data_IF_688135935468
#
_entry.id   IF_688135935468
#
_cell.length_a   1.000
_cell.length_b   1.000
_cell.length_c   1.000
_cell.angle_alpha   90.00
_cell.angle_beta   90.00
_cell.angle_gamma   90.00
#
_symmetry.space_group_name_H-M   'P 1'
#
loop_
_entity.id
_entity.type
_entity.pdbx_description
1 polymer ?
#
# COMPACT_ATOMS: atom_id res chain seq x y z
N UNK A 1 -64.85 -70.44 -38.27
CA UNK A 1 -65.69 -69.37 -37.56
C UNK A 1 -64.90 -68.13 -37.01
N UNK A 2 -64.72 -67.44 -37.28
CA UNK A 2 -65.37 -66.16 -37.27
C UNK A 2 -64.12 -65.22 -36.16
N UNK A 3 -63.28 -64.37 -37.34
CA UNK A 3 -63.37 -63.26 -36.76
C UNK A 3 -62.67 -62.33 -35.70
N UNK A 4 -62.06 -61.65 -35.67
CA UNK A 4 -61.80 -60.43 -36.71
C UNK A 4 -61.15 -59.21 -35.78
N UNK A 5 -60.46 -58.38 -36.71
CA UNK A 5 -59.80 -57.15 -36.17
C UNK A 5 -59.21 -56.48 -35.46
N UNK A 6 -57.98 -56.33 -35.69
CA UNK A 6 -57.06 -54.76 -36.22
C UNK A 6 -57.44 -54.05 -34.89
N UNK A 7 -56.54 -53.00 -34.81
CA UNK A 7 -56.36 -52.10 -35.19
C UNK A 7 -54.85 -51.40 -34.59
N UNK A 8 -53.95 -51.09 -35.49
CA UNK A 8 -52.97 -50.42 -35.01
C UNK A 8 -53.37 -48.71 -34.74
N UNK A 9 -52.50 -48.32 -33.13
CA UNK A 9 -52.23 -46.96 -32.94
C UNK A 9 -50.90 -46.55 -32.99
N UNK A 10 -50.29 -46.28 -33.24
CA UNK A 10 -49.78 -45.12 -33.52
C UNK A 10 -50.37 -44.05 -32.65
N UNK A 11 -48.97 -43.27 -32.08
CA UNK A 11 -48.72 -42.00 -32.00
C UNK A 11 -47.31 -41.72 -31.66
N UNK A 12 -46.90 -41.08 -32.46
CA UNK A 12 -46.17 -39.81 -32.33
C UNK A 12 -45.51 -39.45 -31.27
N UNK A 13 -44.32 -39.37 -31.29
CA UNK A 13 -43.57 -38.44 -31.25
C UNK A 13 -43.57 -37.28 -30.84
N UNK A 14 -43.15 -37.15 -29.40
CA UNK A 14 -42.90 -36.03 -28.15
C UNK A 14 -41.17 -35.27 -28.25
N UNK A 15 -40.64 -35.35 -29.07
CA UNK A 15 -39.63 -34.25 -28.93
C UNK A 15 -39.65 -33.01 -27.97
N UNK A 16 -39.74 -33.52 -26.74
CA UNK A 16 -39.62 -32.24 -26.04
C UNK A 16 -38.48 -31.25 -26.48
N UNK A 17 -38.48 -29.94 -26.43
CA UNK A 17 -37.51 -29.10 -26.82
C UNK A 17 -36.27 -29.32 -25.92
N UNK A 18 -35.26 -29.50 -26.82
CA UNK A 18 -33.81 -29.32 -26.44
C UNK A 18 -33.27 -28.34 -25.30
N UNK A 19 -33.11 -29.30 -23.99
CA UNK A 19 -32.39 -28.11 -22.89
C UNK A 19 -32.27 -26.72 -23.29
N UNK A 20 -32.65 -25.67 -22.55
CA UNK A 20 -31.96 -24.43 -22.40
C UNK A 20 -30.90 -24.51 -21.27
N UNK A 21 -29.67 -25.16 -22.10
CA UNK A 21 -29.06 -25.03 -21.13
C UNK A 21 -28.78 -23.49 -20.25
N UNK A 22 -28.52 -23.63 -19.31
CA UNK A 22 -28.46 -23.08 -18.10
C UNK A 22 -27.59 -21.85 -18.19
N UNK A 23 -27.59 -20.92 -18.78
CA UNK A 23 -26.70 -19.57 -19.05
C UNK A 23 -26.06 -19.23 -17.32
N UNK A 24 -24.75 -19.61 -17.07
CA UNK A 24 -24.60 -18.72 -15.79
C UNK A 24 -25.22 -17.83 -15.39
N UNK A 25 -26.84 -16.82 -14.94
CA UNK A 25 -26.69 -15.80 -14.44
C UNK A 25 -25.73 -14.78 -14.42
N UNK A 26 -26.22 -13.60 -14.58
CA UNK A 26 -25.12 -12.55 -14.44
C UNK A 26 -24.51 -12.58 -13.04
N UNK A 27 -23.27 -12.96 -12.70
CA UNK A 27 -22.25 -13.20 -11.25
C UNK A 27 -22.93 -11.95 -10.63
N UNK A 28 -23.09 -11.98 -9.70
CA UNK A 28 -23.53 -10.82 -8.31
C UNK A 28 -22.45 -9.96 -8.72
N UNK A 29 -22.69 -8.86 -8.69
CA UNK A 29 -21.75 -7.62 -8.39
C UNK A 29 -20.81 -7.25 -7.45
N UNK A 30 -21.54 -8.05 -6.41
CA UNK A 30 -20.75 -7.95 -4.83
C UNK A 30 -19.83 -8.84 -5.39
N UNK A 31 -20.13 -10.12 -5.44
CA UNK A 31 -19.28 -11.16 -5.54
C UNK A 31 -17.59 -10.82 -6.57
N UNK A 32 -18.14 -10.63 -7.19
CA UNK A 32 -17.44 -9.80 -8.57
C UNK A 32 -16.39 -8.80 -8.04
N UNK A 33 -16.70 -7.32 -7.35
CA UNK A 33 -16.44 -6.49 -6.74
C UNK A 33 -15.37 -7.47 -5.58
N UNK A 34 -16.05 -8.17 -4.62
CA UNK A 34 -14.95 -8.55 -3.60
C UNK A 34 -13.94 -9.25 -3.94
N UNK A 35 -14.04 -10.06 -5.42
CA UNK A 35 -12.84 -10.66 -5.76
C UNK A 35 -11.71 -9.93 -6.23
N UNK A 36 -12.17 -8.90 -6.35
CA UNK A 36 -11.04 -7.90 -6.47
C UNK A 36 -10.92 -6.96 -5.78
N UNK A 37 -11.58 -6.57 -4.39
CA UNK A 37 -11.03 -5.29 -3.76
C UNK A 37 -10.17 -5.39 -3.45
N UNK A 38 -9.22 -6.50 -2.96
CA UNK A 38 -7.80 -6.15 -1.77
C UNK A 38 -6.76 -5.47 -3.26
N UNK A 39 -7.32 -6.30 -4.24
CA UNK A 39 -6.19 -5.80 -5.38
C UNK A 39 -6.53 -4.23 -5.38
N UNK A 40 -7.64 -3.83 -5.87
CA UNK A 40 -7.84 -2.47 -6.20
C UNK A 40 -7.63 -1.67 -4.68
N UNK A 41 -7.29 -2.23 -3.61
CA UNK A 41 -6.97 -1.23 -2.07
C UNK A 41 -5.26 -1.32 -2.27
N UNK A 42 -4.96 -2.34 -2.55
CA UNK A 42 -3.31 -2.37 -2.82
C UNK A 42 -2.72 -1.13 -3.83
N UNK A 43 -3.53 -1.46 -4.97
CA UNK A 43 -3.42 -0.27 -5.79
C UNK A 43 -3.84 1.18 -5.33
N UNK A 44 -4.37 1.53 -4.97
CA UNK A 44 -5.28 2.77 -4.45
C UNK A 44 -4.26 3.31 -3.36
N UNK A 45 -3.57 2.26 -2.13
CA UNK A 45 -2.76 2.86 -0.97
C UNK A 45 -1.28 2.81 -2.20
N UNK A 46 -0.90 2.14 -2.54
CA UNK A 46 0.55 2.41 -3.25
C UNK A 46 0.33 3.58 -3.89
N UNK A 47 -0.66 3.99 -4.22
CA UNK A 47 -0.49 5.31 -5.26
C UNK A 47 -1.19 6.61 -4.03
N UNK A 48 -1.61 6.44 -3.52
CA UNK A 48 -2.48 7.28 -2.18
C UNK A 48 -1.17 7.43 -1.12
N UNK A 49 -0.37 6.64 -0.37
CA UNK A 49 0.21 6.93 0.59
C UNK A 49 -0.74 7.54 1.93
N UNK A 50 -1.87 6.69 1.98
CA UNK A 50 -2.79 6.82 2.98
C UNK A 50 -3.84 5.69 2.99
N UNK A 51 -4.22 4.97 3.97
CA UNK A 51 -5.15 4.02 3.84
C UNK A 51 -6.69 4.28 4.02
N UNK A 52 -6.96 5.77 4.68
CA UNK A 52 -8.17 5.94 4.79
C UNK A 52 -8.67 6.71 3.21
N UNK A 53 -7.25 7.11 2.17
CA UNK A 53 -8.18 7.63 1.16
C UNK A 53 -7.77 6.72 0.12
N UNK A 54 -7.53 5.61 0.20
CA UNK A 54 -7.52 4.26 -0.28
C UNK A 54 -8.80 3.53 -0.18
N UNK A 55 -9.51 3.36 0.73
CA UNK A 55 -10.44 2.87 1.32
C UNK A 55 -11.82 4.10 0.44
N UNK A 56 -11.79 5.26 1.03
CA UNK A 56 -12.61 5.97 -0.30
C UNK A 56 -12.60 5.95 -1.59
N UNK A 57 -11.56 5.77 -2.04
CA UNK A 57 -11.76 5.33 -3.44
C UNK A 57 -12.28 3.64 -4.15
N UNK A 58 -11.69 3.25 -3.32
CA UNK A 58 -12.24 1.28 -3.18
C UNK A 58 -13.84 1.61 -3.41
N UNK A 59 -14.60 2.56 -2.26
CA UNK A 59 -15.87 2.61 -1.97
C UNK A 59 -16.37 3.31 -3.05
N UNK A 60 -15.29 4.65 -3.77
CA UNK A 60 -16.19 4.75 -4.77
C UNK A 60 -16.13 4.51 -5.78
N UNK A 61 -14.89 3.52 -6.50
CA UNK A 61 -15.23 2.59 -7.42
C UNK A 61 -16.23 1.36 -7.19
N UNK A 62 -16.70 0.73 -6.35
CA UNK A 62 -17.57 0.18 -5.58
C UNK A 62 -18.96 0.63 -6.48
N UNK A 63 -19.62 2.10 -6.14
CA UNK A 63 -20.57 2.71 -6.03
C UNK A 63 -20.53 2.89 -8.21
N UNK A 64 -19.28 3.22 -8.66
CA UNK A 64 -19.64 3.43 -10.28
C UNK A 64 -19.78 1.76 -10.46
N UNK A 65 -19.33 0.39 -10.18
CA UNK A 65 -19.26 -0.52 -10.28
C UNK A 65 -20.93 -1.07 -10.38
N UNK A 66 -21.53 -0.48 -8.90
CA UNK A 66 -23.08 -1.56 -8.59
C UNK A 66 -23.64 -0.34 -9.93
N UNK A 67 -23.60 0.77 -10.24
CA UNK A 67 -24.49 1.75 -11.11
C UNK A 67 -24.13 1.39 -12.25
N UNK A 68 -23.22 0.84 -12.71
CA UNK A 68 -22.64 0.64 -14.28
C UNK A 68 -23.88 -0.36 -14.94
N UNK A 69 -24.42 -0.46 -16.18
CA UNK A 69 -24.70 -1.45 -16.87
C UNK A 69 -24.05 -2.30 -17.58
N UNK A 70 -23.87 -3.87 -16.86
CA UNK A 70 -23.30 -4.89 -17.09
C UNK A 70 -23.12 -5.05 -18.19
N UNK A 71 -24.15 -5.03 -19.26
CA UNK A 71 -24.30 -5.94 -20.72
C UNK A 71 -22.73 -4.92 -21.25
N UNK A 72 -22.24 -3.60 -21.20
CA UNK A 72 -21.33 -3.26 -21.39
C UNK A 72 -20.02 -3.62 -20.90
N UNK A 73 -20.13 -3.75 -19.88
CA UNK A 73 -18.89 -4.86 -19.77
C UNK A 73 -18.15 -5.98 -19.61
N UNK A 74 -17.42 -5.77 -20.66
CA UNK A 74 -17.08 -7.23 -20.95
C UNK A 74 -15.85 -8.12 -19.95
N UNK A 75 -15.17 -7.04 -19.62
CA UNK A 75 -13.96 -7.45 -18.61
C UNK A 75 -14.26 -7.04 -17.06
N UNK A 76 -14.42 -6.99 -16.13
CA UNK A 76 -15.04 -6.30 -15.10
C UNK A 76 -13.29 -5.89 -14.10
N UNK A 77 -12.85 -6.54 -14.16
CA UNK A 77 -10.98 -6.50 -13.81
C UNK A 77 -11.02 -5.58 -14.31
N UNK A 78 -10.49 -4.97 -15.56
CA UNK A 78 -9.94 -4.03 -16.25
C UNK A 78 -11.11 -2.77 -16.09
N UNK A 79 -12.34 -2.81 -15.87
CA UNK A 79 -13.16 -1.58 -15.62
C UNK A 79 -12.77 -1.48 -14.38
N UNK A 80 -13.03 -1.96 -13.20
CA UNK A 80 -12.38 -1.83 -11.90
C UNK A 80 -11.44 -1.33 -11.41
N UNK A 81 -10.30 -1.87 -12.68
CA UNK A 81 -8.83 -1.19 -11.89
C UNK A 81 -8.31 0.40 -12.54
N UNK A 82 -9.45 0.06 -14.24
CA UNK A 82 -9.60 1.58 -14.59
C UNK A 82 -9.63 2.61 -14.25
N UNK A 83 -11.27 2.36 -12.97
CA UNK A 83 -12.01 3.33 -12.31
C UNK A 83 -11.14 3.66 -11.14
N UNK A 84 -10.87 2.81 -10.24
CA UNK A 84 -9.76 2.90 -9.16
C UNK A 84 -8.53 4.05 -10.11
N UNK A 85 -7.79 3.22 -10.65
CA UNK A 85 -6.23 4.05 -11.29
C UNK A 85 -6.89 5.86 -11.40
N UNK A 86 -8.23 5.82 -11.99
CA UNK A 86 -8.35 7.73 -12.25
C UNK A 86 -8.87 8.30 -11.20
N UNK A 87 -9.13 7.29 -10.11
CA UNK A 87 -9.88 8.31 -8.60
C UNK A 87 -8.61 8.42 -8.20
N UNK A 88 -8.11 7.48 -7.96
CA UNK A 88 -6.78 7.67 -7.29
C UNK A 88 -5.36 8.75 -7.73
N UNK A 89 -5.43 8.95 -9.66
CA UNK A 89 -5.07 10.22 -10.08
C UNK A 89 -5.44 11.28 -9.23
N UNK A 90 -6.60 11.56 -9.62
CA UNK A 90 -7.65 12.64 -9.65
C UNK A 90 -7.17 13.20 -7.58
N UNK A 91 -7.35 12.17 -7.05
CA UNK A 91 -6.54 12.43 -5.37
C UNK A 91 -5.56 12.83 -5.29
N UNK A 92 -4.42 12.18 -5.83
CA UNK A 92 -3.26 12.41 -6.01
C UNK A 92 -3.24 14.21 -6.67
N UNK A 93 -3.20 14.00 -7.56
CA UNK A 93 -3.67 15.74 -8.48
C UNK A 93 -4.25 17.01 -7.27
N UNK A 94 -5.50 16.56 -6.34
CA UNK A 94 -5.58 17.39 -5.19
C UNK A 94 -4.95 17.55 -3.83
N UNK A 95 -4.48 16.13 -3.85
CA UNK A 95 -3.42 15.84 -2.32
C UNK A 95 -2.11 16.70 -2.87
N UNK A 96 -1.80 17.10 -3.82
CA UNK A 96 -0.50 17.68 -4.31
C UNK A 96 -0.62 19.21 -3.63
N UNK A 97 -1.70 19.68 -3.99
CA UNK A 97 -2.31 21.56 -4.06
C UNK A 97 -2.14 21.73 -2.13
N UNK A 98 -2.66 20.41 -1.29
CA UNK A 98 -2.78 20.56 0.04
C UNK A 98 -1.47 19.97 0.21
N UNK A 99 -0.27 19.40 0.15
CA UNK A 99 0.93 19.16 0.44
C UNK A 99 1.70 20.62 0.54
N UNK A 100 1.34 21.27 -0.74
CA UNK A 100 2.19 22.85 -0.62
C UNK A 100 2.37 23.09 0.55
N UNK A 101 0.99 23.18 1.66
CA UNK A 101 0.46 23.77 2.63
C UNK A 101 1.04 22.64 3.82
N UNK A 102 1.50 21.75 4.03
CA UNK A 102 1.99 20.62 4.81
C UNK A 102 3.39 21.44 5.88
N UNK A 103 2.89 21.44 7.00
CA UNK A 103 4.15 21.52 8.00
C UNK A 103 5.13 20.25 8.15
N UNK A 104 6.28 20.53 7.84
CA UNK A 104 7.23 19.99 7.75
C UNK A 104 7.36 18.90 6.60
N UNK A 105 8.14 17.83 6.73
CA UNK A 105 8.28 16.30 5.63
C UNK A 105 7.09 15.92 6.03
N UNK A 106 6.40 15.35 4.55
CA UNK A 106 5.55 14.25 4.69
C UNK A 106 5.87 13.34 4.87
N UNK A 107 5.61 11.81 5.56
CA UNK A 107 5.44 10.27 5.48
C UNK A 107 4.02 10.10 5.19
N UNK A 108 4.31 8.84 4.21
CA UNK A 108 3.08 7.79 3.95
C UNK A 108 2.30 7.67 5.64
N UNK A 109 1.04 6.84 5.56
CA UNK A 109 0.76 5.92 6.78
C UNK A 109 0.84 5.36 6.76
N UNK A 110 1.41 4.54 8.31
CA UNK A 110 1.66 3.31 8.50
C UNK A 110 0.68 2.46 8.29
N UNK A 111 0.57 1.25 7.68
CA UNK A 111 -0.12 0.12 8.03
C UNK A 111 0.67 -1.18 8.56
N UNK A 112 -0.13 -1.54 9.68
CA UNK A 112 0.52 -2.88 10.43
C UNK A 112 0.62 -4.19 9.20
N UNK A 113 1.48 -4.94 9.03
CA UNK A 113 1.55 -5.96 8.30
C UNK A 113 1.62 -7.15 8.48
N UNK A 114 1.66 -7.37 10.14
CA UNK A 114 2.08 -8.79 11.34
C UNK A 114 0.89 -8.70 11.70
N UNK A 115 0.05 -9.50 11.41
CA UNK A 115 -1.21 -9.71 11.68
C UNK A 115 -1.45 -10.99 12.78
N UNK A 116 -0.26 -11.79 13.42
CA UNK A 116 -0.57 -12.76 13.88
C UNK A 116 -1.13 -14.31 13.63
N UNK A 117 -0.87 -15.08 13.73
CA UNK A 117 -1.26 -16.35 13.40
C UNK A 117 -2.76 -16.67 13.50
N UNK A 118 -3.47 -15.64 14.16
CA UNK A 118 -4.94 -15.76 14.94
C UNK A 118 -5.38 -14.88 14.06
N UNK A 119 -5.24 -14.17 12.85
CA UNK A 119 -6.59 -13.61 11.74
C UNK A 119 -6.47 -14.40 10.99
N UNK A 120 -7.76 -14.68 10.38
CA UNK A 120 -7.54 -15.31 9.03
C UNK A 120 -7.37 -14.64 7.86
N UNK A 121 -6.19 -15.56 7.41
CA UNK A 121 -5.56 -14.27 6.18
C UNK A 121 -6.45 -13.70 4.98
N UNK A 122 -7.08 -12.68 5.04
CA UNK A 122 -7.61 -12.10 4.24
C UNK A 122 -7.23 -11.49 2.87
N UNK A 123 -7.42 -12.31 1.99
CA UNK A 123 -6.31 -11.91 0.70
C UNK A 123 -5.95 -10.02 0.53
N UNK A 124 -7.20 -9.29 0.80
CA UNK A 124 -7.04 -7.91 1.39
C UNK A 124 -5.64 -7.74 2.10
N UNK A 125 -5.17 -8.65 3.08
CA UNK A 125 -3.92 -7.93 4.23
C UNK A 125 -2.55 -8.47 3.62
N UNK A 126 -2.96 -9.69 3.05
CA UNK A 126 -1.79 -10.02 2.02
C UNK A 126 -1.09 -9.35 1.32
N UNK A 127 -2.20 -8.71 -0.27
CA UNK A 127 -1.79 -7.52 -0.99
C UNK A 127 -1.06 -6.40 -0.02
N UNK A 128 -1.64 -6.07 1.06
CA UNK A 128 -1.19 -4.72 1.69
C UNK A 128 0.18 -5.52 2.35
N UNK A 129 0.65 -6.56 2.57
CA UNK A 129 1.65 -7.17 3.60
C UNK A 129 2.60 -7.10 2.44
N UNK A 130 2.44 -7.79 1.01
CA UNK A 130 3.10 -8.14 0.47
C UNK A 130 3.84 -7.15 0.19
N UNK A 131 4.51 -6.22 0.58
CA UNK A 131 6.25 -5.47 0.34
C UNK A 131 5.74 -4.03 -0.38
N UNK A 132 5.15 -3.20 0.29
CA UNK A 132 5.59 -2.04 0.18
C UNK A 132 6.19 -0.92 1.61
N UNK A 133 7.45 -1.50 1.49
CA UNK A 133 8.23 -0.56 2.91
C UNK A 133 7.89 1.12 2.27
N UNK A 134 8.17 1.65 3.53
CA UNK A 134 7.78 2.97 3.90
C UNK A 134 8.80 3.16 3.23
N UNK A 135 9.98 3.10 2.64
CA UNK A 135 10.82 3.89 1.89
C UNK A 135 10.70 3.55 0.45
N UNK A 136 10.25 2.35 -0.22
CA UNK A 136 9.35 2.90 -1.36
C UNK A 136 8.46 3.89 -1.60
N UNK A 137 7.13 4.03 -0.30
CA UNK A 137 6.37 4.64 -0.52
C UNK A 137 6.66 6.05 -0.74
N UNK A 138 7.66 6.61 0.28
CA UNK A 138 8.44 7.69 0.27
C UNK A 138 9.19 8.16 -1.02
N UNK A 139 9.72 7.19 -1.79
CA UNK A 139 10.56 7.13 -3.08
C UNK A 139 9.18 7.37 -4.22
N UNK A 140 8.13 6.98 -4.18
CA UNK A 140 6.77 7.36 -5.23
C UNK A 140 6.47 8.45 -5.12
N UNK A 141 6.64 8.99 -3.43
CA UNK A 141 6.13 10.66 -3.44
C UNK A 141 6.78 11.48 -4.72
N UNK A 142 7.70 11.24 -4.79
CA UNK A 142 8.72 12.26 -5.60
C UNK A 142 7.93 11.78 -7.11
N UNK A 143 7.72 10.97 -7.61
CA UNK A 143 6.91 10.71 -8.89
C UNK A 143 5.73 11.91 -9.29
N UNK A 144 5.46 12.05 -10.55
CA UNK A 144 3.85 12.65 -10.84
C UNK A 144 3.14 11.52 -10.69
N UNK A 145 1.72 12.19 -10.68
CA UNK A 145 0.38 10.96 -10.51
C UNK A 145 0.47 10.11 -11.41
N UNK A 146 0.68 10.27 -12.82
CA UNK A 146 0.98 9.48 -13.96
C UNK A 146 2.50 8.29 -14.12
N UNK A 147 3.33 8.86 -13.92
CA UNK A 147 4.60 7.87 -13.71
C UNK A 147 4.39 6.92 -12.53
N UNK A 148 3.60 7.89 -11.18
CA UNK A 148 3.22 6.53 -10.52
C UNK A 148 2.22 5.47 -10.44
N UNK A 149 1.17 6.00 -11.06
CA UNK A 149 0.36 4.93 -11.35
C UNK A 149 0.71 3.80 -12.61
N UNK A 150 1.65 4.33 -13.69
CA UNK A 150 1.96 3.23 -14.41
C UNK A 150 3.35 2.49 -13.54
N UNK A 151 4.29 3.01 -12.52
CA UNK A 151 5.16 2.38 -11.91
C UNK A 151 4.23 1.10 -10.97
N UNK A 152 3.10 1.81 -10.91
CA UNK A 152 2.40 0.70 -9.34
C UNK A 152 1.53 -0.38 -10.31
N UNK A 153 1.21 -0.29 -11.47
CA UNK A 153 0.14 -1.15 -12.25
C UNK A 153 0.99 -2.01 -13.00
N UNK A 154 2.77 -1.57 -12.92
CA UNK A 154 3.42 -2.25 -13.62
C UNK A 154 4.27 -3.30 -12.64
N UNK A 155 5.10 -2.73 -12.17
CA UNK A 155 5.64 -3.33 -10.93
C UNK A 155 5.51 -3.90 -9.88
N UNK A 156 4.63 -3.48 -9.51
CA UNK A 156 3.48 -4.40 -8.20
C UNK A 156 2.36 -5.30 -8.43
N UNK A 157 1.87 -5.05 -9.77
CA UNK A 157 0.76 -5.79 -10.05
C UNK A 157 0.75 -6.73 -11.57
N UNK A 158 1.46 -6.34 -12.02
CA UNK A 158 2.29 -7.30 -13.34
C UNK A 158 1.20 -6.81 -14.48
N UNK A 159 0.74 -5.73 -14.65
CA UNK A 159 0.17 -5.43 -15.83
C UNK A 159 0.54 -5.16 -16.87
N UNK A 160 0.29 -5.66 -18.28
CA UNK A 160 0.92 -5.79 -19.30
C UNK A 160 0.63 -3.84 -19.60
N UNK A 161 1.68 -3.26 -20.36
CA UNK A 161 1.83 -2.19 -21.25
C UNK A 161 0.46 -2.00 -21.90
N UNK A 162 -0.15 -2.86 -22.81
CA UNK A 162 -1.08 -2.34 -23.43
C UNK A 162 -2.61 -2.00 -22.48
N UNK A 163 -2.97 -2.72 -21.78
CA UNK A 163 -3.95 -2.90 -20.18
C UNK A 163 -3.61 -1.73 -19.96
N UNK A 164 -2.42 -1.11 -19.35
CA UNK A 164 -2.05 -0.11 -18.90
C UNK A 164 -2.88 1.10 -19.79
N UNK A 165 -2.17 1.35 -20.79
CA UNK A 165 -2.53 2.44 -21.63
C UNK A 165 -4.32 2.33 -22.39
N UNK A 166 -4.84 1.30 -21.84
CA UNK A 166 -6.08 1.06 -22.04
C UNK A 166 -6.35 1.78 -20.55
N UNK A 167 -6.04 1.67 -19.44
CA UNK A 167 -6.56 2.34 -18.06
C UNK A 167 -6.20 3.63 -18.30
N UNK A 168 -5.41 4.67 -18.73
CA UNK A 168 -4.49 5.46 -18.46
C UNK A 168 -5.45 6.66 -19.96
N UNK A 169 -5.47 6.03 -20.84
CA UNK A 169 -6.28 6.48 -22.15
C UNK A 169 -5.18 7.18 -22.59
N UNK A 170 -4.14 5.93 -23.00
CA UNK A 170 -2.57 6.45 -23.53
C UNK A 170 -1.47 6.05 -25.19
N UNK A 171 -1.14 6.22 -25.59
CA UNK A 171 -0.86 5.34 -26.20
C UNK A 171 0.41 4.36 -25.83
N UNK A 172 0.42 3.50 -25.79
CA UNK A 172 1.37 2.30 -25.24
C UNK A 172 2.76 2.71 -25.32
N UNK A 173 3.06 3.50 -26.81
CA UNK A 173 5.07 3.70 -26.19
C UNK A 173 4.81 5.07 -25.65
N UNK A 174 3.81 5.92 -25.19
CA UNK A 174 3.72 6.92 -24.27
C UNK A 174 3.79 6.42 -22.87
N UNK A 175 3.10 5.65 -22.30
CA UNK A 175 3.05 4.20 -20.97
C UNK A 175 4.53 3.86 -20.69
N UNK A 176 5.02 3.11 -21.95
CA UNK A 176 6.66 2.72 -21.82
C UNK A 176 7.65 3.85 -21.18
N UNK A 177 7.55 5.20 -22.22
CA UNK A 177 8.75 6.01 -21.49
C UNK A 177 7.88 6.67 -20.46
N UNK A 178 6.92 6.36 -19.70
CA UNK A 178 6.43 6.71 -18.18
C UNK A 178 6.99 5.30 -17.35
N UNK A 179 6.83 4.41 -18.11
CA UNK A 179 7.30 3.45 -17.19
C UNK A 179 9.06 3.62 -16.88
N UNK A 180 9.74 3.94 -17.71
CA UNK A 180 11.11 4.41 -17.79
C UNK A 180 11.59 5.18 -17.45
N UNK A 181 10.80 6.38 -17.06
CA UNK A 181 11.13 7.90 -16.24
C UNK A 181 11.03 7.14 -14.77
N UNK A 182 9.75 6.58 -14.84
CA UNK A 182 9.54 6.01 -13.05
C UNK A 182 10.10 5.06 -12.55
N UNK A 183 10.51 4.32 -13.24
CA UNK A 183 11.76 3.29 -13.03
C UNK A 183 13.27 3.72 -12.57
N UNK A 184 13.09 4.76 -13.48
CA UNK A 184 14.97 5.78 -13.33
C UNK A 184 14.94 6.46 -11.96
N UNK A 185 13.71 7.20 -11.91
CA UNK A 185 13.39 7.81 -10.61
C UNK A 185 13.57 6.55 -8.92
N UNK A 186 13.02 5.60 -9.50
CA UNK A 186 13.04 4.87 -8.00
C UNK A 186 14.05 4.22 -7.98
N UNK A 187 14.97 3.83 -9.02
CA UNK A 187 16.16 3.04 -8.49
C UNK A 187 17.27 4.39 -8.48
N UNK A 188 17.12 5.30 -8.88
CA UNK A 188 18.15 6.47 -7.77
C UNK A 188 17.73 6.74 -6.49
N UNK A 189 16.85 6.47 -6.19
CA UNK A 189 16.33 6.46 -5.08
C UNK A 189 16.14 5.26 -3.69
N UNK A 190 16.22 4.07 -4.35
CA UNK A 190 16.11 2.95 -3.71
C UNK A 190 17.66 2.55 -3.52
N UNK A 191 17.59 2.09 -2.25
CA UNK A 191 19.15 0.95 -1.23
C UNK A 191 19.44 0.27 -2.59
N UNK A 192 20.55 0.39 -3.01
CA UNK A 192 20.76 -0.85 -3.80
C UNK A 192 21.25 -2.11 -3.61
N UNK A 193 21.28 -2.83 -2.26
CA UNK A 193 21.37 -3.98 -1.76
C UNK A 193 20.35 -4.50 -0.66
N UNK A 194 19.53 -5.93 -1.00
CA UNK A 194 18.87 -6.16 0.04
C UNK A 194 19.86 -7.07 0.61
N UNK A 195 18.94 -6.33 2.16
CA UNK A 195 19.84 -7.00 3.75
C UNK A 195 18.94 -8.05 3.73
N UNK A 196 19.62 -9.25 4.15
CA UNK A 196 18.93 -10.25 4.48
C UNK A 196 17.30 -9.81 5.69
N UNK A 197 16.38 -10.45 5.72
CA UNK A 197 15.34 -9.41 6.75
C UNK A 197 15.75 -10.09 8.34
N UNK A 198 16.65 -11.26 8.52
CA UNK A 198 16.67 -11.26 10.13
C UNK A 198 17.72 -10.43 10.11
N UNK A 199 18.92 -9.94 9.38
CA UNK A 199 20.01 -9.26 9.39
C UNK A 199 19.49 -6.93 10.17
N UNK A 200 18.41 -7.05 8.89
CA UNK A 200 17.71 -5.95 9.12
C UNK A 200 17.21 -5.45 10.40
N UNK A 201 16.18 -6.76 10.89
CA UNK A 201 15.79 -6.54 12.07
C UNK A 201 16.45 -7.11 13.24
N UNK A 202 17.67 -7.18 13.37
CA UNK A 202 18.91 -7.51 14.59
C UNK A 202 19.49 -5.76 14.50
N UNK A 203 19.97 -5.34 13.45
CA UNK A 203 20.34 -3.66 12.90
C UNK A 203 19.14 -2.75 13.38
N UNK A 204 18.04 -3.26 13.16
CA UNK A 204 16.78 -2.14 13.70
C UNK A 204 16.39 -2.20 15.32
N UNK A 205 16.58 -3.49 15.85
CA UNK A 205 16.03 -3.61 17.37
C UNK A 205 17.55 -2.93 17.98
N UNK A 206 18.68 -3.13 17.63
CA UNK A 206 19.53 -2.63 18.22
C UNK A 206 19.88 -0.57 18.53
N UNK A 207 19.39 -0.66 17.15
CA UNK A 207 19.45 0.87 17.08
C UNK A 207 18.48 1.73 17.79
N UNK A 208 17.40 0.77 17.58
CA UNK A 208 16.49 1.37 18.57
C UNK A 208 16.56 1.41 19.84
N UNK A 209 17.22 0.38 20.35
CA UNK A 209 17.85 0.04 22.08
C UNK A 209 18.91 1.19 22.27
N UNK A 210 19.86 1.26 21.31
CA UNK A 210 20.84 2.80 21.26
C UNK A 210 20.15 4.09 21.47
N UNK A 211 19.28 4.21 20.56
CA UNK A 211 18.53 5.41 20.18
C UNK A 211 17.84 5.31 21.98
N UNK A 212 17.50 5.04 22.46
CA UNK A 212 16.05 4.90 23.63
C UNK A 212 17.05 4.87 24.72
N UNK A 213 18.31 4.66 24.80
CA UNK A 213 19.12 4.21 26.09
C UNK A 213 20.41 5.62 25.38
N UNK A 214 20.11 6.41 24.91
CA UNK A 214 21.00 7.41 24.41
C UNK A 214 22.38 7.21 24.51
N UNK A 215 22.63 6.20 23.97
CA UNK A 215 23.97 5.31 23.40
C UNK A 215 24.90 6.30 22.27
N UNK A 216 25.31 7.63 22.19
CA UNK A 216 25.57 7.99 20.78
C UNK A 216 26.74 7.42 20.26
N UNK A 217 27.78 6.65 20.68
CA UNK A 217 28.75 5.78 20.18
C UNK A 217 28.24 4.72 19.20
N UNK A 218 27.48 4.15 19.86
CA UNK A 218 26.80 2.57 19.31
C UNK A 218 25.51 3.54 18.03
N UNK A 219 24.89 4.50 18.54
CA UNK A 219 24.42 5.14 17.33
C UNK A 219 25.32 5.58 15.43
N UNK A 220 26.26 6.31 16.30
CA UNK A 220 27.25 6.71 15.09
C UNK A 220 28.01 5.40 14.61
N UNK A 221 28.05 4.44 15.06
CA UNK A 221 28.96 3.27 14.67
C UNK A 221 27.70 2.32 13.57
N UNK A 222 26.36 2.89 13.80
CA UNK A 222 25.33 2.03 12.92
C UNK A 222 24.64 3.06 11.64
N UNK A 223 24.90 4.40 11.91
CA UNK A 223 24.26 5.33 11.17
C UNK A 223 25.48 5.20 10.12
N UNK A 224 24.97 5.41 8.99
CA UNK A 224 26.16 5.39 7.36
C UNK A 224 26.54 7.64 7.78
N UNK A 225 27.81 8.20 7.28
CA UNK A 225 27.92 9.12 7.38
C UNK A 225 27.32 10.41 6.78
N UNK A 226 25.96 10.34 5.73
CA UNK A 226 24.94 10.87 4.75
C UNK A 226 23.44 10.53 5.20
N UNK A 227 23.60 9.65 6.49
CA UNK A 227 22.32 9.05 6.99
C UNK A 227 21.26 10.65 6.57
N UNK A 228 19.82 10.32 6.95
CA UNK A 228 18.94 10.93 6.96
C UNK A 228 17.95 10.43 7.90
N UNK A 229 17.65 11.74 8.68
CA UNK A 229 16.70 11.32 9.39
C UNK A 229 15.40 12.40 8.76
N UNK A 230 13.95 12.21 8.70
CA UNK A 230 12.87 12.35 8.12
C UNK A 230 11.84 12.08 9.72
N UNK A 231 11.15 13.31 9.76
CA UNK A 231 10.08 13.60 11.02
C UNK A 231 8.70 14.24 10.20
N UNK A 232 7.39 12.97 10.35
CA UNK A 232 6.75 13.87 10.37
C UNK A 232 5.69 13.68 11.52
N UNK A 233 4.83 15.12 11.67
CA UNK A 233 3.91 15.71 12.85
C UNK A 233 2.99 16.14 12.06
N UNK A 234 2.81 16.54 10.96
CA UNK A 234 2.23 17.58 10.47
C UNK A 234 1.63 18.94 11.15
N UNK A 235 2.88 19.53 11.63
CA UNK A 235 2.71 20.08 12.81
C UNK A 235 1.30 20.24 13.99
N UNK A 236 1.81 19.18 14.06
CA UNK A 236 0.58 18.23 15.33
C UNK A 236 1.30 17.80 16.55
N UNK A 237 2.51 17.65 16.64
CA UNK A 237 3.30 16.96 17.65
C UNK A 237 4.75 17.68 17.16
N UNK A 238 5.40 17.40 18.11
CA UNK A 238 6.96 17.36 18.56
C UNK A 238 7.78 16.60 17.37
N UNK A 239 8.47 16.92 16.38
CA UNK A 239 9.01 16.50 15.36
C UNK A 239 10.02 17.17 14.76
N UNK A 240 11.11 16.98 13.84
CA UNK A 240 11.89 18.09 13.32
C UNK A 240 10.90 18.45 12.06
N UNK A 241 10.93 19.75 12.02
CA UNK A 241 10.30 20.19 10.63
C UNK A 241 11.14 20.04 9.32
N UNK A 242 12.27 19.95 9.26
CA UNK A 242 13.10 19.55 8.76
C UNK A 242 13.76 18.73 8.57
N UNK A 243 14.41 17.96 7.72
CA UNK A 243 15.20 16.62 6.88
C UNK A 243 16.49 16.71 7.77
N UNK A 244 17.00 16.17 8.56
CA UNK A 244 18.37 16.08 9.67
C UNK A 244 19.40 15.39 9.14
N UNK A 245 20.45 15.81 8.27
CA UNK A 245 21.11 14.93 7.74
C UNK A 245 22.78 15.23 8.46
N UNK A 246 23.29 13.81 8.29
CA UNK A 246 24.85 13.45 8.72
C UNK A 246 24.62 12.64 10.04
N UNK A 247 25.60 11.72 10.25
CA UNK A 247 24.96 10.60 11.42
C UNK A 247 25.00 11.37 12.65
N UNK A 248 26.16 12.42 12.86
CA UNK A 248 26.63 12.97 14.07
C UNK A 248 25.33 14.32 14.48
N UNK A 249 24.66 14.57 13.68
CA UNK A 249 23.68 15.41 13.59
C UNK A 249 22.11 14.30 14.41
N UNK A 250 22.10 13.54 13.64
CA UNK A 250 20.96 12.76 13.86
C UNK A 250 20.97 11.81 15.29
N UNK A 251 22.58 11.28 15.56
CA UNK A 251 22.90 10.90 16.59
C UNK A 251 22.43 11.67 17.75
N UNK A 252 23.19 13.19 17.66
CA UNK A 252 22.84 14.08 19.11
C UNK A 252 21.14 14.16 18.94
N UNK A 253 20.47 14.29 17.94
CA UNK A 253 19.45 14.79 18.04
C UNK A 253 18.39 13.62 18.90
N UNK A 254 18.65 12.42 18.35
CA UNK A 254 18.06 10.71 19.00
C UNK A 254 18.57 11.06 20.50
N UNK A 255 19.68 11.56 20.94
CA UNK A 255 20.15 11.18 22.36
C UNK A 255 19.89 12.41 23.47
N UNK A 256 19.50 13.66 22.52
CA UNK A 256 18.96 14.88 22.53
C UNK A 256 17.59 14.62 23.09
N UNK A 257 16.60 13.64 22.45
CA UNK A 257 15.41 13.40 22.37
C UNK A 257 14.95 12.43 23.78
N UNK A 258 15.90 11.20 24.01
CA UNK A 258 16.12 10.82 24.86
C UNK A 258 16.32 10.79 26.41
N UNK A 259 16.96 12.05 26.44
CA UNK A 259 17.12 12.75 27.42
C UNK A 259 16.65 13.44 27.99
N UNK A 260 15.26 14.29 27.26
CA UNK A 260 14.47 14.71 27.30
C UNK A 260 13.12 14.46 27.80
N UNK A 261 13.00 12.86 27.82
CA UNK A 261 11.99 12.68 27.84
C UNK A 261 11.11 12.96 29.09
N UNK A 262 10.23 13.76 29.68
CA UNK A 262 9.59 13.44 30.38
C UNK A 262 8.16 12.42 31.14
N UNK A 263 7.98 12.03 29.98
CA UNK A 263 7.40 10.94 30.31
C UNK A 263 7.51 9.72 30.10
N UNK A 264 6.44 8.50 30.51
CA UNK A 264 6.68 7.06 30.65
C UNK A 264 6.49 6.77 29.22
N UNK A 265 7.51 6.03 28.30
CA UNK A 265 7.41 5.90 27.24
C UNK A 265 7.44 3.98 27.40
N UNK A 266 5.93 3.84 26.45
CA UNK A 266 6.46 1.90 26.57
C UNK A 266 6.74 1.64 24.95
N UNK A 267 7.58 1.28 24.84
CA UNK A 267 7.68 0.50 23.88
C UNK A 267 7.71 -0.90 23.19
N UNK A 268 7.16 -1.09 21.17
CA UNK A 268 6.51 -2.11 21.10
C UNK A 268 7.11 -2.57 19.90
N UNK A 269 8.09 -3.64 19.44
CA UNK A 269 8.36 -4.34 18.14
C UNK A 269 6.95 -4.58 17.69
N UNK A 270 6.70 -4.32 15.79
CA UNK A 270 5.61 -5.02 15.03
C UNK A 270 6.24 -4.94 14.05
N UNK A 271 5.58 -5.43 12.90
CA UNK A 271 5.81 -4.97 11.64
C UNK A 271 4.84 -4.10 11.12
N UNK A 272 5.32 -3.29 10.35
CA UNK A 272 4.47 -2.16 9.55
C UNK A 272 5.08 -2.22 8.23
N UNK A 273 4.27 -1.86 6.93
CA UNK A 273 4.60 -1.71 5.71
C UNK A 273 5.99 -3.07 5.66
N UNK A 274 5.92 -4.27 5.89
CA UNK A 274 6.77 -5.06 5.72
C UNK A 274 8.39 -5.15 6.34
N UNK A 275 8.48 -4.56 7.46
CA UNK A 275 9.64 -4.14 8.09
C UNK A 275 9.24 -4.44 9.21
N UNK A 276 10.38 -4.53 10.15
CA UNK A 276 10.31 -4.06 12.15
C UNK A 276 10.32 -2.42 12.11
N UNK A 277 9.29 -2.24 12.90
CA UNK A 277 9.14 -1.05 13.26
C UNK A 277 9.12 -0.72 14.68
N UNK A 278 9.27 0.39 15.64
CA UNK A 278 9.44 0.13 16.68
C UNK A 278 7.97 1.61 16.92
N UNK A 279 7.24 1.55 17.85
CA UNK A 279 5.93 1.91 18.31
C UNK A 279 6.01 2.34 19.86
N UNK A 280 6.40 3.33 19.91
CA UNK A 280 6.06 4.22 21.22
C UNK A 280 4.84 4.48 21.85
N UNK A 281 4.54 4.38 22.95
CA UNK A 281 3.08 4.68 23.37
C UNK A 281 3.37 5.43 24.84
N UNK A 282 2.57 6.76 24.98
CA UNK A 282 2.28 7.06 26.31
C UNK A 282 0.69 6.91 26.91
N UNK A 283 0.75 6.29 28.13
CA UNK A 283 -0.50 6.23 28.55
C UNK A 283 -1.56 5.14 27.89
N UNK A 284 -0.60 4.26 27.09
CA UNK A 284 -1.64 3.01 26.09
C UNK A 284 -2.13 4.02 24.98
N UNK A 285 -1.26 5.13 24.34
CA UNK A 285 -2.36 5.61 23.14
C UNK A 285 -0.65 5.74 22.47
N UNK A 286 -0.52 5.17 21.09
CA UNK A 286 0.46 5.17 20.42
C UNK A 286 0.91 6.88 19.72
N UNK A 287 2.17 6.87 20.06
CA UNK A 287 2.66 8.55 19.91
C UNK A 287 3.53 8.83 19.04
N UNK A 288 4.19 7.68 18.08
CA UNK A 288 5.10 7.72 17.38
C UNK A 288 5.67 6.17 16.92
N UNK A 289 5.74 6.47 15.76
CA UNK A 289 6.27 5.20 14.91
C UNK A 289 7.61 4.85 14.07
N UNK A 290 8.88 4.20 14.29
CA UNK A 290 10.06 5.14 14.23
C UNK A 290 10.31 4.04 13.37
N UNK A 291 11.05 3.99 12.10
CA UNK A 291 11.23 2.81 11.43
C UNK A 291 13.18 3.02 10.33
N UNK A 292 13.44 2.42 10.30
CA UNK A 292 14.94 2.37 9.82
C UNK A 292 15.06 1.84 8.55
N UNK A 293 16.10 2.52 7.44
CA UNK A 293 16.00 2.31 5.79
C UNK A 293 17.43 1.72 6.33
N UNK A 294 17.94 0.36 5.67
CA UNK A 294 18.92 -0.06 5.97
C UNK A 294 19.75 -0.34 4.30
N UNK A 295 21.29 0.66 3.96
CA UNK A 295 21.73 0.57 3.42
C UNK A 295 23.47 -0.03 3.07
N UNK A 296 23.81 -1.31 2.89
CA UNK A 296 25.17 -2.04 3.08
C UNK A 296 25.69 -1.97 4.20
N UNK A 297 24.42 -2.64 4.99
CA UNK A 297 25.03 -2.64 6.88
C UNK A 297 24.70 -1.84 7.33
N UNK A 298 24.64 -0.06 7.11
CA UNK A 298 24.70 0.82 8.19
C UNK A 298 22.95 1.40 7.92
N UNK A 299 22.61 2.16 8.38
CA UNK A 299 21.09 2.80 8.61
C UNK A 299 21.46 3.90 8.20
N UNK A 300 20.71 3.82 6.49
CA UNK A 300 20.63 5.11 5.60
C UNK A 300 19.66 6.14 6.05
N UNK A 301 18.10 5.89 6.51
CA UNK A 301 17.26 6.87 6.53
C UNK A 301 16.97 6.40 8.04
N UNK A 302 16.18 7.22 8.90
CA UNK A 302 15.49 7.09 10.08
C UNK A 302 13.89 8.14 9.76
N UNK A 303 13.08 7.19 9.86
CA UNK A 303 11.67 7.85 9.39
C UNK A 303 11.09 7.69 11.29
N UNK A 304 10.30 9.00 11.33
CA UNK A 304 9.59 8.89 12.63
C UNK A 304 8.08 9.74 12.29
N UNK A 305 7.09 9.07 12.53
CA UNK A 305 5.87 9.39 11.80
C UNK A 305 5.35 9.86 13.61
N UNK A 306 4.81 11.10 13.85
CA UNK A 306 4.38 11.84 14.81
C UNK A 306 2.93 12.11 14.70
N UNK A 307 2.43 11.94 13.27
CA UNK A 307 1.10 13.03 13.09
C UNK A 307 -0.05 12.11 13.53
N UNK A 308 -0.74 12.73 14.77
CA UNK A 308 -1.85 11.79 15.10
C UNK A 308 -2.88 11.73 14.27
N UNK A 309 -3.27 11.89 13.21
CA UNK A 309 -4.18 11.42 11.73
C UNK A 309 -3.52 10.44 11.45
N UNK A 310 -2.45 10.19 11.40
CA UNK A 310 -1.67 8.64 10.36
C UNK A 310 -1.71 7.71 11.53
N UNK A 311 -1.74 7.98 12.78
CA UNK A 311 -1.22 7.03 13.78
C UNK A 311 -2.85 6.37 13.50
N UNK A 312 -3.99 6.96 13.71
CA UNK A 312 -5.40 6.42 14.45
C UNK A 312 -5.71 5.01 13.60
N UNK A 313 -4.89 4.45 12.41
CA UNK A 313 -5.20 3.21 11.62
C UNK A 313 -4.43 2.01 12.26
N UNK A 314 -3.62 2.53 13.65
CA UNK A 314 -2.37 1.54 14.09
C UNK A 314 -3.40 1.54 15.49
N UNK A 315 -3.95 2.22 15.87
CA UNK A 315 -4.69 2.18 16.77
C UNK A 315 -5.69 0.96 16.91
N UNK A 316 -5.96 0.07 16.21
CA UNK A 316 -7.08 -0.97 16.01
C UNK A 316 -6.13 -2.03 16.12
N UNK A 317 -5.64 -2.64 15.98
CA UNK A 317 -4.84 -3.95 16.42
C UNK A 317 -4.91 -4.96 17.57
#
# INVERSE_FOLDING_TARGET
MTTDQSNPGEVADGAGPAGYADRPGPADPTAVFETHRAMLTGVAYRMLGRAADAEDVVQEAWLRWSAADRGDVREPRAFLVRVTTRLAIDRLRQAQSRRESYVGPWLPEPVVTDFGPAVPDTAERALLADSVSLALLVVLESLSPLERAVFVLREAFGFPFAEIAAVLDRGEAAVRQLAARARKHVDEGRPRYDVDPAERRDLTERFLAAATGGDLDALLAMLAPDARLVGDSGGKAKAPLRIIETARKIGRFLVGVSQRADEVYEYRFEEVNGATALISLVGGRIDAVFQIEVQGGLVACVYILRNPDKLRGLARG
#
